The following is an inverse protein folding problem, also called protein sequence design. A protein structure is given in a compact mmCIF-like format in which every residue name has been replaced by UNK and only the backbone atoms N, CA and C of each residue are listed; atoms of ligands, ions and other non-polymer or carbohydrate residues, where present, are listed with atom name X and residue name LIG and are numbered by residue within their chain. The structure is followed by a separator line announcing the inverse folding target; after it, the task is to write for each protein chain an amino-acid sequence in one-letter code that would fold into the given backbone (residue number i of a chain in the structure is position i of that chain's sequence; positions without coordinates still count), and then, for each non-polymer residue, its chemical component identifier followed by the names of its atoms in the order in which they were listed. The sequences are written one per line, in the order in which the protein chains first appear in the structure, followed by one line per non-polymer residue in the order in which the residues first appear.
data_IF_918064650075
#
_entry.id   IF_918064650075
#
_cell.length_a   1.000
_cell.length_b   1.000
_cell.length_c   1.000
_cell.angle_alpha   90.00
_cell.angle_beta   90.00
_cell.angle_gamma   90.00
#
_symmetry.space_group_name_H-M   'P 1'
#
loop_
_entity.id
_entity.type
_entity.pdbx_description
1 polymer ?
#
# COMPACT_ATOMS: atom_id res chain seq x y z
N UNK A 1 -41.56 61.48 -17.27
CA UNK A 1 -40.18 61.11 -17.44
C UNK A 1 -40.49 60.47 -16.36
N UNK A 2 -40.31 59.40 -15.94
CA UNK A 2 -40.31 58.74 -14.63
C UNK A 2 -38.83 58.16 -14.90
N UNK A 3 -37.33 58.50 -14.17
CA UNK A 3 -36.17 57.26 -14.20
C UNK A 3 -36.46 56.11 -13.11
N UNK A 4 -36.64 54.91 -13.66
CA UNK A 4 -36.14 53.82 -12.66
C UNK A 4 -34.50 53.66 -12.30
N UNK A 5 -33.84 54.07 -11.32
CA UNK A 5 -32.42 53.44 -10.67
C UNK A 5 -32.91 52.55 -10.50
N UNK A 6 -32.01 51.54 -10.91
CA UNK A 6 -32.11 49.92 -10.71
C UNK A 6 -30.77 49.73 -9.86
N UNK A 7 -30.89 49.50 -8.05
CA UNK A 7 -29.62 49.23 -7.31
C UNK A 7 -29.52 47.87 -7.80
N UNK A 8 -28.25 47.82 -8.17
CA UNK A 8 -27.35 46.54 -8.12
C UNK A 8 -26.79 46.12 -7.05
N UNK A 9 -27.66 45.28 -5.81
CA UNK A 9 -26.56 44.77 -4.85
C UNK A 9 -25.56 43.96 -5.51
N UNK A 10 -24.60 44.43 -5.47
CA UNK A 10 -23.57 43.00 -4.88
C UNK A 10 -23.26 42.51 -4.09
N UNK A 11 -23.90 41.09 -4.23
CA UNK A 11 -23.98 39.97 -2.64
C UNK A 11 -21.76 39.74 -3.21
N UNK A 12 -21.39 40.35 -2.07
CA UNK A 12 -20.04 40.03 -1.61
C UNK A 12 -19.94 38.70 -1.24
N UNK A 13 -18.95 37.83 -1.86
CA UNK A 13 -18.94 36.55 -2.22
C UNK A 13 -17.57 36.54 -1.19
N UNK A 14 -18.48 36.23 0.34
CA UNK A 14 -17.16 36.05 1.46
C UNK A 14 -15.99 35.20 1.07
N UNK A 15 -14.58 34.79 0.16
CA UNK A 15 -14.14 34.02 0.51
C UNK A 15 -13.66 33.03 1.15
N UNK A 16 -14.36 32.31 1.83
CA UNK A 16 -13.68 31.55 2.99
C UNK A 16 -12.35 31.55 2.83
N UNK A 17 -11.61 31.51 3.70
CA UNK A 17 -10.30 31.95 4.19
C UNK A 17 -9.64 30.13 4.16
N UNK A 18 -8.61 29.97 3.11
CA UNK A 18 -8.49 28.50 2.66
C UNK A 18 -7.74 27.74 4.44
N UNK A 19 -8.05 26.62 3.89
CA UNK A 19 -7.45 25.61 5.35
C UNK A 19 -6.41 26.08 5.63
N UNK A 20 -5.71 25.81 6.54
CA UNK A 20 -3.86 26.61 6.89
C UNK A 20 -3.42 25.47 6.70
N UNK A 21 -1.94 24.48 6.37
CA UNK A 21 -1.51 23.51 6.36
C UNK A 21 -1.17 23.46 7.90
N UNK A 22 -1.04 22.24 7.98
CA UNK A 22 -0.75 21.41 9.45
C UNK A 22 0.68 21.54 9.56
N UNK A 23 1.42 21.48 11.14
CA UNK A 23 2.21 22.12 11.68
C UNK A 23 2.52 20.54 11.71
N UNK A 24 3.75 20.25 11.81
CA UNK A 24 4.54 19.14 11.73
C UNK A 24 5.81 19.23 13.41
N UNK A 25 5.64 17.86 14.43
CA UNK A 25 7.17 18.43 14.61
C UNK A 25 7.93 17.48 14.10
N UNK A 26 9.34 18.01 14.73
CA UNK A 26 10.39 17.38 14.26
C UNK A 26 10.37 16.19 14.47
N UNK A 27 10.98 14.91 14.07
CA UNK A 27 10.47 13.50 13.55
C UNK A 27 11.35 12.86 14.96
N UNK A 28 10.51 11.66 15.59
CA UNK A 28 10.86 11.06 16.81
C UNK A 28 11.04 9.99 16.76
N UNK A 29 11.86 8.96 16.64
CA UNK A 29 12.21 7.58 17.07
C UNK A 29 11.13 6.80 17.53
N UNK A 30 10.64 5.74 17.67
CA UNK A 30 9.71 4.88 18.31
C UNK A 30 10.23 3.21 18.17
N UNK A 31 11.05 3.52 17.85
CA UNK A 31 11.96 2.11 17.47
C UNK A 31 13.24 2.63 17.75
N UNK A 32 14.62 1.75 17.95
CA UNK A 32 16.03 1.77 18.14
C UNK A 32 16.80 0.61 17.84
N UNK A 33 17.97 0.80 17.10
CA UNK A 33 18.50 -0.28 17.02
C UNK A 33 18.94 -1.17 18.22
N UNK A 34 19.77 -2.21 18.55
CA UNK A 34 20.86 -2.35 17.14
C UNK A 34 19.81 -3.74 16.22
N UNK A 35 18.45 -3.74 15.90
CA UNK A 35 18.00 -4.21 15.09
C UNK A 35 17.14 -3.10 14.14
N UNK A 36 16.75 -3.65 12.90
CA UNK A 36 15.59 -2.96 11.49
C UNK A 36 14.61 -3.24 12.16
N UNK A 37 14.11 -2.50 12.60
CA UNK A 37 12.13 -2.13 12.42
C UNK A 37 11.90 -1.09 11.23
N UNK A 38 10.78 -1.98 11.20
CA UNK A 38 9.54 -1.36 9.63
C UNK A 38 8.11 -2.02 10.06
N UNK A 39 7.79 -0.81 9.20
CA UNK A 39 5.80 -1.00 9.65
C UNK A 39 5.72 -2.42 9.32
N UNK A 40 4.83 -3.33 9.76
CA UNK A 40 4.18 -4.63 9.36
C UNK A 40 3.54 -4.76 8.48
N UNK A 41 3.13 -3.78 7.80
CA UNK A 41 2.10 -3.76 6.50
C UNK A 41 2.74 -2.62 5.33
N UNK A 42 1.95 -2.53 4.43
CA UNK A 42 2.06 -1.95 3.31
C UNK A 42 1.27 -0.80 3.62
N UNK A 43 1.83 0.48 2.51
CA UNK A 43 1.22 2.08 3.51
C UNK A 43 -0.03 2.15 3.34
N UNK A 44 -1.05 1.59 2.33
CA UNK A 44 -2.36 1.80 2.41
C UNK A 44 -3.26 0.80 4.01
N UNK A 45 -2.09 0.42 4.60
CA UNK A 45 -2.75 0.13 5.97
C UNK A 45 -2.68 0.51 7.21
N UNK A 46 -3.59 1.04 7.96
CA UNK A 46 -3.51 1.69 9.05
C UNK A 46 -2.27 0.88 9.85
N UNK A 47 -1.04 1.42 10.54
CA UNK A 47 -0.78 -0.04 11.80
C UNK A 47 -1.32 0.64 13.09
N UNK A 48 -1.68 2.04 13.36
CA UNK A 48 -2.01 2.16 14.50
C UNK A 48 -3.19 1.44 15.20
N UNK A 49 -2.97 1.32 16.75
CA UNK A 49 -4.43 0.70 17.33
C UNK A 49 -5.42 1.65 17.63
N UNK A 50 -6.52 1.69 17.59
CA UNK A 50 -7.81 2.35 17.31
C UNK A 50 -7.71 3.80 18.43
N UNK A 51 -6.83 3.63 19.66
CA UNK A 51 -6.47 4.69 20.44
C UNK A 51 -4.95 5.40 20.25
N UNK A 52 -4.30 5.19 19.21
CA UNK A 52 -3.45 5.42 18.99
C UNK A 52 -1.95 4.95 19.82
N UNK A 53 -2.39 4.15 20.48
CA UNK A 53 -1.16 3.55 21.62
C UNK A 53 -0.31 2.73 21.35
N UNK A 54 -0.80 1.71 20.34
CA UNK A 54 0.19 0.83 19.76
C UNK A 54 0.33 1.01 18.43
N UNK A 55 1.38 0.54 17.54
CA UNK A 55 1.91 0.37 16.24
C UNK A 55 2.58 -0.74 16.09
N UNK A 56 1.42 -1.64 14.83
CA UNK A 56 2.13 -2.65 14.32
C UNK A 56 4.06 -2.62 13.68
N UNK A 57 4.74 -3.25 14.26
CA UNK A 57 5.98 -3.10 13.66
C UNK A 57 6.69 -5.03 13.92
N UNK A 58 7.07 -4.36 12.65
CA UNK A 58 8.57 -5.80 12.59
C UNK A 58 9.71 -5.37 13.38
N UNK A 59 11.11 -6.17 13.37
CA UNK A 59 11.77 -6.21 13.61
C UNK A 59 12.79 -7.45 13.33
N UNK A 60 13.85 -7.32 12.50
CA UNK A 60 14.54 -7.99 11.91
C UNK A 60 16.41 -7.74 12.22
N UNK A 61 17.47 -8.52 11.64
CA UNK A 61 18.21 -8.30 11.48
C UNK A 61 19.01 -8.68 9.91
N UNK A 62 17.47 -8.76 8.84
CA UNK A 62 18.27 -8.86 7.61
C UNK A 62 18.70 -7.67 7.42
N UNK A 63 19.47 -7.58 6.58
CA UNK A 63 19.75 -5.81 6.09
C UNK A 63 20.72 -6.28 4.93
N UNK A 64 20.64 -5.39 3.88
CA UNK A 64 21.15 -5.12 2.51
C UNK A 64 21.12 -6.33 1.38
N UNK A 65 20.18 -7.23 1.64
CA UNK A 65 19.63 -8.07 0.77
C UNK A 65 18.22 -8.71 0.64
N UNK A 66 17.94 -9.56 0.44
CA UNK A 66 16.26 -10.47 0.45
C UNK A 66 16.22 -11.16 1.35
N UNK A 67 15.17 -11.37 2.52
CA UNK A 67 15.33 -12.49 2.74
C UNK A 67 14.94 -13.66 2.41
N UNK A 68 16.29 -14.93 2.64
CA UNK A 68 15.96 -16.05 2.71
C UNK A 68 14.77 -17.03 2.97
N UNK A 69 13.84 -18.40 2.48
CA UNK A 69 13.79 -19.29 2.84
C UNK A 69 13.75 -19.43 4.05
N UNK A 70 12.61 -19.91 4.91
CA UNK A 70 13.14 -19.98 6.84
C UNK A 70 13.76 -18.63 7.29
N UNK A 71 13.67 -17.57 7.10
CA UNK A 71 14.38 -16.42 7.75
C UNK A 71 13.37 -15.65 8.56
N UNK A 72 13.11 -15.72 9.92
CA UNK A 72 12.00 -15.54 10.78
C UNK A 72 12.28 -13.70 10.62
N UNK A 73 10.98 -12.67 10.85
CA UNK A 73 11.01 -11.82 11.64
C UNK A 73 9.80 -11.68 12.48
N UNK A 74 10.57 -10.90 13.64
CA UNK A 74 9.93 -10.82 14.85
C UNK A 74 8.25 -9.87 14.41
N UNK A 75 6.94 -10.13 14.86
CA UNK A 75 5.89 -9.33 14.36
C UNK A 75 5.47 -9.22 15.91
N UNK A 76 5.21 -7.53 16.41
CA UNK A 76 4.71 -6.93 17.48
C UNK A 76 4.68 -5.66 17.11
N UNK A 77 4.14 -4.97 18.70
CA UNK A 77 3.59 -3.86 18.91
C UNK A 77 4.73 -2.82 19.21
N UNK A 78 4.98 -1.38 18.94
CA UNK A 78 5.19 -0.29 19.43
C UNK A 78 4.28 0.12 20.96
N UNK A 79 4.70 0.07 21.94
CA UNK A 79 3.82 0.87 23.13
C UNK A 79 4.71 2.08 22.89
N UNK A 80 3.69 3.29 22.68
CA UNK A 80 4.24 4.84 22.47
C UNK A 80 3.88 5.36 23.72
N UNK A 81 3.17 4.68 24.59
CA UNK A 81 2.93 5.24 25.91
C UNK A 81 3.61 4.89 26.82
N UNK A 82 4.40 3.81 26.88
CA UNK A 82 5.91 2.96 27.87
C UNK A 82 6.87 3.18 27.36
N UNK A 83 7.18 4.37 27.07
CA UNK A 83 9.05 4.85 25.78
C UNK A 83 9.21 4.07 25.24
N UNK A 84 8.16 4.00 23.95
CA UNK A 84 8.29 3.51 22.86
C UNK A 84 8.82 1.92 22.86
N UNK A 85 8.42 1.03 23.93
CA UNK A 85 8.83 -0.41 23.91
C UNK A 85 8.26 -1.30 22.86
N UNK A 86 9.59 -1.93 21.92
CA UNK A 86 8.99 -3.41 21.05
C UNK A 86 8.50 -4.26 22.15
N UNK A 87 7.04 -4.51 21.73
CA UNK A 87 6.93 -5.56 21.91
C UNK A 87 6.50 -7.18 21.38
N UNK A 88 7.37 -8.19 21.40
CA UNK A 88 7.33 -9.40 20.37
C UNK A 88 5.91 -10.02 20.71
N UNK A 89 5.28 -10.40 19.43
CA UNK A 89 4.10 -11.08 19.86
C UNK A 89 3.92 -12.74 19.07
N UNK A 90 5.10 -12.15 18.05
CA UNK A 90 4.95 -14.08 17.23
C UNK A 90 5.80 -13.76 16.04
N UNK A 91 6.67 -14.99 15.71
CA UNK A 91 7.62 -14.94 14.76
C UNK A 91 6.85 -15.56 13.12
N UNK A 92 7.40 -14.95 11.87
CA UNK A 92 6.77 -15.44 10.55
C UNK A 92 8.22 -15.48 9.83
N UNK A 93 7.79 -16.55 8.84
CA UNK A 93 8.58 -16.19 7.66
C UNK A 93 7.81 -15.54 6.37
N UNK A 94 6.62 -15.22 6.82
CA UNK A 94 5.77 -14.99 5.70
C UNK A 94 6.02 -12.96 5.92
N UNK A 95 7.48 -12.72 5.22
CA UNK A 95 7.65 -11.33 5.30
C UNK A 95 8.38 -10.35 3.77
N UNK A 96 8.65 -9.53 3.88
CA UNK A 96 9.61 -8.55 2.94
C UNK A 96 9.39 -7.32 3.38
N UNK A 97 10.48 -6.04 2.68
CA UNK A 97 10.76 -5.29 3.31
C UNK A 97 9.65 -4.20 2.70
N UNK A 98 8.62 -4.23 2.08
CA UNK A 98 7.80 -3.50 1.15
C UNK A 98 6.29 -3.29 1.79
N UNK A 99 5.77 -4.86 2.26
CA UNK A 99 4.37 -5.29 2.29
C UNK A 99 4.41 -5.59 4.15
N UNK A 100 5.56 -5.92 4.41
CA UNK A 100 5.94 -6.72 5.51
C UNK A 100 5.35 -7.98 5.75
N UNK A 101 4.62 -8.29 7.00
CA UNK A 101 3.48 -9.45 6.95
C UNK A 101 1.89 -9.13 6.46
N UNK A 102 1.72 -7.71 5.92
CA UNK A 102 0.37 -7.40 5.78
C UNK A 102 -0.45 -7.17 7.31
N UNK A 103 0.33 -7.24 8.15
CA UNK A 103 -0.31 -7.10 9.41
C UNK A 103 -1.67 -6.42 9.41
N UNK A 104 -2.57 -5.92 9.58
CA UNK A 104 -3.97 -5.59 10.03
C UNK A 104 -4.64 -5.50 11.61
N UNK A 105 -4.87 -4.22 12.47
CA UNK A 105 -5.36 -4.25 12.91
C UNK A 105 -7.01 -4.80 12.79
N UNK A 106 -7.60 -5.77 13.75
CA UNK A 106 -9.14 -6.63 13.49
C UNK A 106 -9.94 -5.33 13.95
N UNK A 107 -10.58 -4.15 13.57
CA UNK A 107 -11.50 -3.46 13.56
C UNK A 107 -12.67 -4.06 14.81
N UNK A 108 -13.00 -3.35 16.13
CA UNK A 108 -14.04 -4.18 16.84
C UNK A 108 -13.67 -5.06 17.58
N UNK A 109 -12.69 -5.89 17.69
CA UNK A 109 -11.93 -6.74 18.43
C UNK A 109 -10.46 -6.18 19.45
N UNK A 110 -10.52 -5.64 20.30
CA UNK A 110 -9.38 -4.96 20.89
C UNK A 110 -8.17 -5.73 20.98
N UNK A 111 -7.21 -5.17 20.97
CA UNK A 111 -5.67 -5.75 21.03
C UNK A 111 -5.78 -7.45 20.28
N UNK A 112 -6.24 -7.11 19.36
CA UNK A 112 -6.35 -8.30 18.13
C UNK A 112 -6.21 -7.70 16.64
N UNK A 113 -5.21 -8.43 16.29
CA UNK A 113 -4.25 -8.22 14.79
C UNK A 113 -3.99 -9.44 13.76
N UNK A 114 -4.41 -9.33 12.76
CA UNK A 114 -4.02 -10.12 11.87
C UNK A 114 -2.57 -10.05 11.19
N UNK A 115 -2.36 -11.46 10.97
CA UNK A 115 -0.71 -11.25 10.11
C UNK A 115 -0.42 -12.58 9.32
N UNK A 116 0.16 -12.59 8.04
CA UNK A 116 0.29 -13.80 7.34
C UNK A 116 1.69 -14.10 7.81
N UNK A 117 1.49 -15.81 8.19
CA UNK A 117 2.43 -16.65 8.40
C UNK A 117 2.37 -18.03 6.95
N UNK A 118 3.20 -18.93 7.90
CA UNK A 118 3.70 -20.35 6.93
C UNK A 118 3.18 -21.45 8.41
N UNK A 119 2.18 -22.00 8.25
CA UNK A 119 1.60 -23.34 8.56
C UNK A 119 1.42 -24.65 7.61
N UNK A 120 2.32 -25.89 8.17
CA UNK A 120 2.28 -27.06 7.54
C UNK A 120 1.94 -26.57 6.04
N UNK A 121 3.35 -26.23 5.48
CA UNK A 121 3.93 -25.62 4.45
C UNK A 121 2.71 -25.19 3.46
N UNK A 122 1.89 -23.98 4.11
CA UNK A 122 0.92 -23.16 3.45
C UNK A 122 0.74 -22.03 4.15
N UNK A 123 1.06 -20.67 2.87
CA UNK A 123 1.12 -19.37 3.89
C UNK A 123 -1.02 -19.47 4.09
N UNK A 124 -0.62 -18.69 5.38
CA UNK A 124 -1.77 -18.69 6.10
C UNK A 124 -2.10 -17.24 6.44
N UNK A 125 -3.32 -16.60 7.59
CA UNK A 125 -3.12 -15.79 8.63
C UNK A 125 -3.20 -16.29 9.47
N UNK A 126 -2.94 -15.50 10.82
CA UNK A 126 -3.01 -16.02 11.82
C UNK A 126 -3.64 -14.57 12.70
N UNK A 127 -4.52 -14.68 13.14
CA UNK A 127 -5.55 -13.61 14.08
C UNK A 127 -4.83 -13.84 15.24
N UNK A 128 -4.35 -13.11 16.37
CA UNK A 128 -3.81 -12.88 17.24
C UNK A 128 -3.93 -12.04 18.04
N UNK A 129 -4.91 -12.27 19.09
CA UNK A 129 -5.11 -11.40 20.47
C UNK A 129 -3.71 -11.04 21.57
N UNK A 130 -2.62 -9.67 21.09
CA UNK A 130 -1.29 -10.05 21.98
C UNK A 130 -2.05 -9.74 23.79
N UNK A 131 -2.73 -9.52 23.78
CA UNK A 131 -2.64 -9.64 25.72
C UNK A 131 -2.61 -11.14 26.41
N UNK A 132 -3.70 -11.61 25.47
CA UNK A 132 -3.91 -13.18 26.29
C UNK A 132 -3.30 -14.40 25.36
N UNK A 133 -2.55 -14.03 24.35
CA UNK A 133 -1.58 -14.85 23.47
C UNK A 133 -3.15 -15.88 22.31
N UNK A 134 -4.38 -16.02 22.71
CA UNK A 134 -5.41 -16.38 21.98
C UNK A 134 -5.06 -16.23 20.61
N UNK A 135 -5.17 -17.38 19.45
CA UNK A 135 -4.87 -17.51 18.00
C UNK A 135 -5.87 -17.96 17.40
N UNK A 136 -6.46 -17.76 16.43
CA UNK A 136 -7.10 -18.35 15.12
C UNK A 136 -6.30 -18.14 13.98
N UNK A 137 -6.10 -19.21 13.39
CA UNK A 137 -5.70 -19.76 11.47
C UNK A 137 -6.71 -19.30 10.44
N UNK A 138 -6.58 -18.46 9.73
CA UNK A 138 -7.40 -18.38 9.01
C UNK A 138 -6.25 -19.44 6.87
N UNK A 139 -6.89 -19.90 6.67
CA UNK A 139 -6.10 -20.88 6.10
C UNK A 139 -5.68 -20.56 4.76
N UNK A 140 -6.18 -18.60 4.51
CA UNK A 140 -5.49 -18.13 3.36
C UNK A 140 -4.44 -16.97 4.34
N UNK A 141 -3.67 -16.70 3.19
CA UNK A 141 -2.85 -14.90 3.75
C UNK A 141 -3.64 -14.32 3.19
N UNK A 142 -3.40 -12.71 4.21
CA UNK A 142 -4.39 -11.48 3.61
C UNK A 142 -3.36 -10.82 2.98
N UNK A 143 -4.03 -10.40 1.88
CA UNK A 143 -3.64 -8.71 1.41
C UNK A 143 -4.38 -7.19 1.58
N UNK A 144 -5.37 -7.34 2.11
CA UNK A 144 -6.42 -6.67 2.40
C UNK A 144 -7.49 -7.05 3.12
N UNK A 145 -7.70 -6.41 4.64
CA UNK A 145 -8.83 -6.45 5.58
C UNK A 145 -9.78 -5.48 5.27
N UNK A 146 -11.14 -5.74 5.35
CA UNK A 146 -12.01 -4.88 5.28
C UNK A 146 -12.38 -3.69 6.37
N UNK A 147 -12.75 -2.97 6.13
CA UNK A 147 -12.90 -1.47 7.55
C UNK A 147 -13.89 -2.21 8.04
N UNK A 148 -15.13 -3.37 8.22
CA UNK A 148 -15.35 -4.14 9.33
C UNK A 148 -14.75 -5.15 10.07
N UNK A 149 -13.87 -5.24 9.30
CA UNK A 149 -12.63 -6.56 9.72
C UNK A 149 -13.32 -8.24 10.28
N UNK A 150 -14.47 -8.01 8.87
CA UNK A 150 -14.97 -9.17 8.57
C UNK A 150 -14.55 -10.15 7.61
N UNK A 151 -13.95 -9.35 6.14
CA UNK A 151 -13.48 -9.61 4.89
C UNK A 151 -11.76 -9.51 4.79
N UNK A 152 -11.42 -10.41 3.98
CA UNK A 152 -10.20 -9.98 3.49
C UNK A 152 -10.11 -10.10 2.43
N UNK A 153 -8.91 -9.41 1.39
CA UNK A 153 -8.72 -10.27 0.28
C UNK A 153 -7.31 -11.22 0.24
N UNK A 154 -7.40 -12.28 -0.36
CA UNK A 154 -6.16 -13.26 -0.61
C UNK A 154 -5.72 -13.22 -1.84
N UNK A 155 -4.44 -13.20 -1.90
CA UNK A 155 -3.46 -13.45 -3.43
C UNK A 155 -2.40 -14.61 -3.55
N UNK A 156 -1.83 -14.89 -4.74
CA UNK A 156 -1.15 -16.04 -4.60
C UNK A 156 0.18 -15.40 -4.14
N UNK A 157 0.60 -15.15 -3.19
CA UNK A 157 2.54 -14.78 -2.69
C UNK A 157 3.07 -15.58 -3.04
N UNK A 158 2.81 -16.93 -3.33
CA UNK A 158 3.82 -17.77 -4.33
C UNK A 158 4.34 -17.28 -5.71
N UNK A 159 2.85 -17.06 -6.09
CA UNK A 159 3.19 -16.67 -7.61
C UNK A 159 3.78 -15.23 -7.87
N UNK A 160 3.88 -14.15 -7.16
CA UNK A 160 4.22 -13.46 -6.98
C UNK A 160 5.66 -13.44 -6.86
N UNK A 161 6.26 -14.08 -5.62
CA UNK A 161 7.64 -14.39 -5.43
C UNK A 161 8.49 -15.25 -6.52
N UNK A 162 7.88 -15.53 -7.79
CA UNK A 162 8.98 -16.15 -9.35
C UNK A 162 9.27 -14.79 -10.06
N UNK A 163 8.22 -14.14 -9.84
CA UNK A 163 8.83 -12.67 -10.65
C UNK A 163 8.84 -11.51 -9.71
N UNK A 164 8.05 -11.16 -8.32
CA UNK A 164 8.96 -10.26 -7.74
C UNK A 164 8.71 -10.48 -6.29
N UNK A 165 10.27 -11.37 -6.32
CA UNK A 165 10.85 -11.53 -4.79
C UNK A 165 10.84 -10.38 -3.51
N UNK A 166 10.89 -9.39 -4.18
CA UNK A 166 10.79 -8.26 -3.03
C UNK A 166 9.37 -8.08 -2.52
N UNK A 167 8.28 -8.59 -3.19
CA UNK A 167 7.08 -8.39 -2.86
C UNK A 167 6.18 -10.04 -2.15
N UNK A 168 6.61 -11.21 -2.98
CA UNK A 168 6.40 -12.55 -2.46
C UNK A 168 7.09 -12.82 -1.28
N UNK A 169 6.46 -13.54 -0.71
CA UNK A 169 7.04 -14.35 0.65
C UNK A 169 8.38 -15.26 0.51
N UNK A 170 9.12 -15.63 0.58
CA UNK A 170 9.77 -17.17 0.63
C UNK A 170 9.38 -18.00 1.47
N UNK A 171 9.07 -18.77 0.47
CA UNK A 171 8.99 -20.31 0.96
C UNK A 171 8.86 -21.55 0.17
N UNK A 172 9.28 -22.99 0.62
CA UNK A 172 9.03 -24.29 -0.14
C UNK A 172 7.88 -24.43 -0.05
N UNK A 173 7.32 -25.12 -1.09
CA UNK A 173 6.11 -25.94 -1.39
C UNK A 173 4.87 -25.15 -1.29
N UNK A 174 4.96 -24.40 -2.02
CA UNK A 174 3.60 -23.35 -2.30
C UNK A 174 3.24 -24.16 -3.78
N UNK A 175 2.10 -23.81 -4.38
CA UNK A 175 1.61 -23.73 -5.60
C UNK A 175 1.38 -22.30 -6.00
N UNK A 176 2.53 -21.86 -6.80
CA UNK A 176 2.46 -20.91 -7.39
C UNK A 176 1.80 -21.22 -8.67
N UNK A 177 1.41 -21.78 -9.34
CA UNK A 177 1.17 -22.05 -10.72
C UNK A 177 1.82 -21.94 -11.80
N UNK A 178 3.49 -22.16 -11.40
CA UNK A 178 4.35 -22.36 -12.49
C UNK A 178 4.35 -23.09 -13.53
N UNK A 179 4.66 -21.87 -14.71
CA UNK A 179 4.44 -22.71 -16.50
C UNK A 179 3.07 -22.31 -16.77
N UNK A 180 1.78 -21.54 -16.09
CA UNK A 180 0.73 -21.35 -15.98
C UNK A 180 0.45 -19.76 -16.32
N UNK A 181 0.44 -18.75 -17.68
CA UNK A 181 0.61 -17.85 -17.83
C UNK A 181 -0.60 -17.28 -16.90
N UNK A 182 -1.72 -17.36 -17.32
CA UNK A 182 -3.43 -17.02 -16.80
C UNK A 182 -4.20 -18.12 -16.13
N UNK A 183 -3.99 -18.39 -14.94
CA UNK A 183 -4.44 -19.54 -14.20
C UNK A 183 -6.14 -18.74 -14.54
N UNK A 184 -6.76 -20.06 -14.62
CA UNK A 184 -8.83 -19.67 -14.17
C UNK A 184 -9.08 -19.88 -12.92
N UNK A 185 -8.82 -20.16 -11.88
CA UNK A 185 -8.23 -20.67 -10.56
C UNK A 185 -7.84 -20.05 -9.59
N UNK A 186 -6.91 -18.92 -9.65
CA UNK A 186 -5.83 -17.90 -9.27
C UNK A 186 -6.29 -16.67 -9.55
N UNK A 187 -6.16 -15.97 -8.31
CA UNK A 187 -6.59 -14.74 -8.67
C UNK A 187 -6.82 -13.80 -7.65
N UNK A 188 -7.80 -13.07 -7.20
CA UNK A 188 -8.43 -12.22 -5.76
C UNK A 188 -9.55 -13.27 -5.54
N UNK A 189 -9.34 -13.95 -3.87
CA UNK A 189 -10.21 -14.29 -3.17
C UNK A 189 -10.65 -13.92 -2.17
N UNK A 190 -12.09 -13.78 -1.84
CA UNK A 190 -12.66 -12.82 -1.30
C UNK A 190 -13.22 -14.10 0.51
N UNK A 191 -12.34 -14.23 1.38
CA UNK A 191 -12.08 -14.60 2.82
C UNK A 191 -13.21 -14.24 3.40
N UNK A 192 -13.93 -14.74 4.24
CA UNK A 192 -14.57 -14.13 5.47
C UNK A 192 -13.48 -14.74 6.84
N UNK A 193 -13.13 -13.78 7.81
CA UNK A 193 -12.63 -13.81 8.25
C UNK A 193 -12.61 -14.82 10.10
N UNK A 194 -14.19 -15.15 9.73
CA UNK A 194 -15.02 -15.48 10.68
C UNK A 194 -14.52 -16.82 10.51
N UNK A 195 -15.09 -17.38 9.36
CA UNK A 195 -14.70 -19.28 8.71
C UNK A 195 -13.79 -19.39 8.17
N UNK A 196 -13.04 -18.39 7.75
CA UNK A 196 -12.08 -18.95 7.16
C UNK A 196 -12.56 -19.22 5.39
N UNK A 197 -13.57 -19.11 5.49
CA UNK A 197 -13.96 -20.03 3.99
C UNK A 197 -14.08 -18.74 2.74
N UNK A 198 -13.70 -19.06 1.16
CA UNK A 198 -12.84 -18.20 0.66
C UNK A 198 -13.67 -18.73 -0.80
N UNK A 199 -13.85 -17.47 -1.51
CA UNK A 199 -14.71 -17.53 -2.70
C UNK A 199 -13.65 -16.67 -3.84
N UNK A 200 -13.13 -17.24 -4.97
CA UNK A 200 -12.57 -16.98 -6.86
C UNK A 200 -13.71 -15.68 -6.86
N UNK A 201 -13.07 -14.53 -6.34
CA UNK A 201 -14.07 -13.56 -7.15
C UNK A 201 -13.98 -12.83 -8.33
N UNK A 202 -12.31 -12.68 -8.63
CA UNK A 202 -11.70 -12.31 -10.31
C UNK A 202 -10.54 -13.51 -10.26
N UNK A 203 -10.73 -13.99 -11.65
CA UNK A 203 -9.21 -14.47 -11.86
C UNK A 203 -8.29 -14.10 -12.62
N UNK A 204 -7.14 -14.59 -12.90
CA UNK A 204 -6.29 -13.78 -13.75
C UNK A 204 -6.83 -13.79 -15.22
N UNK A 205 -7.07 -15.45 -15.69
CA UNK A 205 -7.73 -14.97 -16.76
C UNK A 205 -8.82 -14.34 -17.20
N UNK A 206 -9.58 -14.10 -16.22
CA UNK A 206 -10.70 -13.22 -16.65
C UNK A 206 -10.06 -11.30 -17.46
N UNK A 207 -9.10 -11.18 -16.56
CA UNK A 207 -9.13 -10.33 -16.95
C UNK A 207 -7.84 -9.83 -18.53
N UNK A 208 -7.22 -10.91 -18.88
CA UNK A 208 -6.21 -10.98 -20.10
C UNK A 208 -6.69 -10.29 -21.00
N UNK A 209 -8.15 -10.63 -21.49
CA UNK A 209 -8.91 -9.98 -22.87
C UNK A 209 -8.73 -8.58 -22.85
N UNK A 210 -8.98 -7.79 -21.55
CA UNK A 210 -9.53 -6.56 -20.77
C UNK A 210 -8.05 -5.63 -21.25
N UNK A 211 -7.08 -6.06 -21.61
CA UNK A 211 -5.84 -5.25 -21.36
C UNK A 211 -4.79 -6.14 -22.78
N UNK A 212 -4.88 -5.23 -23.97
CA UNK A 212 -4.42 -5.47 -25.31
C UNK A 212 -2.91 -5.87 -25.77
N UNK A 213 -2.32 -4.99 -24.80
CA UNK A 213 -0.85 -5.54 -24.30
C UNK A 213 -0.74 -6.81 -23.51
N UNK A 214 -1.70 -7.23 -22.88
CA UNK A 214 -1.29 -8.33 -21.88
C UNK A 214 -1.85 -9.72 -22.72
N UNK A 215 -2.74 -9.55 -23.45
CA UNK A 215 -3.59 -10.94 -24.14
C UNK A 215 -3.09 -10.90 -25.09
N UNK A 216 -1.97 -10.06 -25.84
CA UNK A 216 -0.62 -10.38 -26.60
C UNK A 216 0.33 -11.15 -26.49
N UNK A 217 0.51 -11.49 -24.83
CA UNK A 217 1.41 -12.56 -24.49
C UNK A 217 1.31 -14.09 -24.56
N UNK A 218 2.06 -14.78 -25.28
CA UNK A 218 1.54 -16.39 -25.78
C UNK A 218 1.50 -17.07 -24.02
N UNK A 219 0.68 -18.24 -24.17
CA UNK A 219 0.84 -19.21 -23.49
C UNK A 219 1.59 -20.27 -23.68
N UNK A 220 2.51 -20.27 -22.89
CA UNK A 220 3.88 -20.89 -23.41
C UNK A 220 5.14 -20.88 -21.98
N UNK A 221 5.74 -22.21 -21.63
CA UNK A 221 6.98 -21.47 -20.75
C UNK A 221 8.01 -21.01 -20.77
N UNK A 222 7.84 -20.36 -19.98
CA UNK A 222 8.95 -18.71 -20.06
C UNK A 222 7.89 -17.56 -20.41
N UNK A 223 7.11 -17.70 -20.66
CA UNK A 223 5.93 -16.10 -20.87
C UNK A 223 6.05 -15.58 -19.36
N UNK A 224 5.95 -13.81 -19.77
CA UNK A 224 5.59 -13.30 -18.56
C UNK A 224 4.69 -14.58 -17.43
N UNK A 225 4.71 -13.76 -16.35
CA UNK A 225 3.56 -14.49 -15.53
C UNK A 225 3.13 -13.21 -14.72
N UNK A 226 1.65 -13.58 -15.32
CA UNK A 226 0.49 -12.79 -15.07
C UNK A 226 -0.10 -13.10 -13.43
N UNK A 227 -0.31 -12.05 -12.94
CA UNK A 227 -0.54 -11.97 -10.78
C UNK A 227 -1.29 -10.97 -10.62
N UNK A 228 -2.03 -10.83 -9.56
CA UNK A 228 -1.96 -9.88 -8.92
C UNK A 228 -2.15 -9.52 -8.04
N UNK A 229 -1.62 -7.79 -7.41
CA UNK A 229 -0.97 -7.55 -6.51
C UNK A 229 -1.85 -6.13 -6.08
N UNK A 230 -1.48 -5.84 -4.93
CA UNK A 230 -1.20 -4.48 -3.97
C UNK A 230 -3.24 -4.61 -3.56
N UNK A 231 -3.73 -5.07 -3.39
CA UNK A 231 -5.06 -5.09 -3.08
C UNK A 231 -5.56 -3.82 -2.23
N UNK A 232 -6.44 -3.66 -2.56
CA UNK A 232 -7.46 -2.15 -1.10
C UNK A 232 -9.43 -2.34 -1.17
N UNK A 233 -9.25 -2.93 -0.24
CA UNK A 233 -10.82 -2.23 -0.23
C UNK A 233 -10.85 -0.65 -0.13
N UNK A 234 -12.21 -0.34 -0.71
CA UNK A 234 -12.85 1.28 -0.28
C UNK A 234 -12.86 1.06 1.00
N UNK A 235 -13.47 2.19 1.39
CA UNK A 235 -13.57 2.76 3.11
C UNK A 235 -15.07 1.78 3.44
N UNK A 236 -15.82 1.60 2.62
CA UNK A 236 -17.35 1.12 2.83
C UNK A 236 -17.23 -0.15 2.91
N UNK A 237 -16.29 -0.75 2.42
CA UNK A 237 -15.63 -2.24 1.81
C UNK A 237 -16.38 -2.67 1.11
N UNK A 238 -17.23 -2.11 0.10
CA UNK A 238 -18.11 -2.11 -1.02
C UNK A 238 -17.10 -2.33 -2.68
N UNK A 239 -16.40 -2.35 -1.95
CA UNK A 239 -14.87 -1.93 -3.69
C UNK A 239 -14.06 -2.78 -3.19
N UNK A 240 -13.31 -3.18 -4.04
CA UNK A 240 -11.76 -3.64 -4.25
C UNK A 240 -10.78 -2.79 -5.69
N UNK A 241 -9.73 -2.29 -5.42
CA UNK A 241 -8.54 -1.93 -6.15
C UNK A 241 -7.54 -2.86 -6.23
N UNK A 242 -7.19 -3.56 -7.16
CA UNK A 242 -5.67 -4.05 -7.35
C UNK A 242 -5.04 -3.79 -8.46
N UNK A 243 -3.69 -4.45 -8.51
CA UNK A 243 -2.62 -3.90 -10.17
C UNK A 243 -2.48 -5.85 -10.33
N UNK A 244 -3.27 -5.38 -11.77
CA UNK A 244 -2.82 -6.88 -12.19
C UNK A 244 -1.39 -6.80 -13.26
N UNK A 245 -0.23 -7.39 -13.16
CA UNK A 245 0.97 -7.15 -13.13
C UNK A 245 1.18 -8.54 -14.59
N UNK A 246 1.98 -8.22 -15.55
CA UNK A 246 2.22 -8.98 -16.56
C UNK A 246 3.99 -8.72 -16.45
N UNK A 247 4.82 -9.92 -15.57
CA UNK A 247 6.09 -9.52 -15.74
C UNK A 247 6.90 -11.05 -16.16
N UNK A 248 8.11 -11.00 -16.65
CA UNK A 248 9.00 -11.59 -17.11
C UNK A 248 9.58 -12.38 -15.22
N UNK A 249 10.42 -13.44 -15.45
CA UNK A 249 11.35 -13.95 -14.80
C UNK A 249 12.43 -13.13 -14.49
N UNK A 250 12.66 -12.82 -12.85
CA UNK A 250 13.80 -12.09 -12.15
C UNK A 250 14.83 -12.58 -12.94
N UNK A 251 15.71 -12.02 -13.13
CA UNK A 251 17.11 -12.24 -13.73
C UNK A 251 18.16 -11.95 -12.43
N UNK A 252 18.39 -12.55 -11.30
CA UNK A 252 19.02 -12.82 -10.17
C UNK A 252 20.58 -12.28 -10.78
N UNK A 253 20.63 -11.92 -11.75
CA UNK A 253 22.62 -11.18 -11.97
C UNK A 253 22.22 -9.82 -12.74
N UNK A 254 21.07 -9.56 -13.14
CA UNK A 254 20.91 -7.99 -13.32
C UNK A 254 20.29 -7.18 -12.76
N UNK A 255 19.46 -8.07 -12.08
CA UNK A 255 18.05 -7.53 -10.95
C UNK A 255 16.97 -6.68 -11.85
N UNK A 256 16.89 -6.72 -12.99
CA UNK A 256 16.04 -6.50 -14.26
C UNK A 256 14.74 -7.82 -14.46
N UNK A 257 13.50 -6.72 -15.30
CA UNK A 257 12.64 -7.36 -16.15
C UNK A 257 13.22 -7.10 -17.28
N UNK A 258 12.73 -8.13 -18.27
CA UNK A 258 12.64 -7.57 -19.47
C UNK A 258 11.71 -7.26 -20.57
N UNK A 259 10.23 -7.63 -19.18
CA UNK A 259 9.15 -6.96 -19.61
C UNK A 259 8.43 -7.18 -18.18
N UNK A 260 7.50 -5.94 -18.53
CA UNK A 260 7.07 -5.29 -17.45
C UNK A 260 5.58 -4.24 -17.69
N UNK A 261 4.48 -5.36 -17.61
CA UNK A 261 3.45 -4.21 -17.60
C UNK A 261 1.87 -4.25 -16.65
N UNK A 262 1.96 -3.34 -16.23
CA UNK A 262 1.23 -3.29 -14.90
C UNK A 262 -0.42 -2.26 -15.29
N UNK A 263 -1.61 -3.00 -15.21
CA UNK A 263 -2.50 -2.20 -15.33
C UNK A 263 -3.95 -2.38 -13.72
N UNK A 264 -4.34 -1.12 -13.97
CA UNK A 264 -5.24 -1.15 -12.64
C UNK A 264 -6.47 -0.96 -12.78
N UNK A 265 -7.05 -2.18 -11.75
CA UNK A 265 -8.39 -2.49 -11.81
C UNK A 265 -9.38 -2.07 -10.53
N UNK A 266 -10.40 -1.75 -10.77
CA UNK A 266 -11.45 -2.14 -9.78
C UNK A 266 -12.26 -3.22 -9.94
N UNK A 267 -13.15 -3.77 -9.07
CA UNK A 267 -14.76 -4.16 -8.77
C UNK A 267 -15.14 -4.04 -7.99
N UNK A 268 -16.61 -4.77 -7.70
CA UNK A 268 -17.80 -4.52 -6.60
C UNK A 268 -17.03 -5.96 -6.00
N UNK A 269 -17.53 -6.11 -4.49
CA UNK A 269 -16.78 -7.11 -3.81
C UNK A 269 -16.59 -8.24 -3.55
N UNK A 270 -18.72 -8.70 -4.52
CA UNK A 270 -18.58 -10.13 -5.01
C UNK A 270 -17.78 -10.28 -6.55
N UNK A 271 -17.28 -9.70 -6.81
CA UNK A 271 -16.09 -9.77 -7.86
C UNK A 271 -17.33 -9.07 -9.46
N UNK A 272 -18.28 -8.42 -9.53
CA UNK A 272 -18.95 -7.71 -10.33
C UNK A 272 -18.66 -6.52 -10.98
N UNK A 273 -18.80 -6.18 -12.06
CA UNK A 273 -18.28 -4.58 -12.51
C UNK A 273 -16.67 -4.69 -12.38
N UNK A 274 -16.60 -5.53 -12.77
CA UNK A 274 -15.20 -5.52 -13.21
C UNK A 274 -14.43 -4.23 -14.19
N UNK A 275 -13.50 -3.01 -13.95
CA UNK A 275 -13.15 -1.97 -14.88
C UNK A 275 -12.03 -1.99 -14.75
N UNK A 276 -11.34 -1.30 -15.70
CA UNK A 276 -9.84 -0.83 -15.89
C UNK A 276 -9.98 0.64 -15.62
N UNK A 277 -8.84 1.12 -15.18
CA UNK A 277 -9.15 2.59 -14.59
C UNK A 277 -8.47 3.74 -15.34
N UNK A 278 -7.52 2.99 -16.18
CA UNK A 278 -6.56 3.76 -17.38
C UNK A 278 -6.66 3.34 -18.62
N UNK A 279 -6.65 3.24 -19.72
CA UNK A 279 -5.89 3.22 -21.05
C UNK A 279 -5.03 2.42 -20.99
N UNK A 280 -4.24 1.45 -21.81
CA UNK A 280 -3.71 1.12 -22.12
C UNK A 280 -2.24 1.88 -22.35
N UNK A 281 -0.66 1.35 -21.39
CA UNK A 281 0.40 2.15 -21.37
C UNK A 281 0.62 3.28 -20.29
N UNK A 282 -0.41 2.95 -19.55
CA UNK A 282 -0.44 4.56 -18.57
C UNK A 282 0.57 3.61 -17.37
N UNK A 283 0.11 2.29 -17.40
CA UNK A 283 0.88 2.03 -16.27
C UNK A 283 0.08 2.64 -14.82
N UNK A 284 0.57 1.96 -13.87
CA UNK A 284 0.08 2.26 -12.56
C UNK A 284 1.06 1.64 -11.17
N UNK A 285 1.18 2.63 -10.33
CA UNK A 285 1.93 2.28 -9.35
C UNK A 285 1.23 2.32 -7.63
N UNK A 286 1.56 3.71 -7.07
CA UNK A 286 0.82 3.83 -6.14
C UNK A 286 -0.84 4.11 -6.27
N UNK A 287 -1.22 3.60 -5.03
CA UNK A 287 -2.99 4.40 -4.87
C UNK A 287 -3.62 4.26 -3.29
N UNK A 288 -4.57 5.06 -3.41
CA UNK A 288 -5.37 5.25 -2.17
C UNK A 288 -6.66 5.53 -2.64
N UNK A 289 -7.60 5.07 -1.90
CA UNK A 289 -9.01 5.67 -1.52
C UNK A 289 -8.92 6.70 -1.03
N UNK A 290 -9.73 7.87 -1.38
CA UNK A 290 -9.71 9.51 -1.13
C UNK A 290 -11.46 8.78 0.33
N UNK A 291 -12.17 8.23 -0.74
CA UNK A 291 -13.57 7.69 -0.54
C UNK A 291 -14.50 7.09 -0.52
N UNK A 292 -15.68 6.30 -0.76
CA UNK A 292 -15.76 5.60 -1.44
C UNK A 292 -15.96 5.09 -3.06
N UNK A 293 -15.67 5.68 -3.13
CA UNK A 293 -15.68 5.93 -4.91
C UNK A 293 -14.65 6.49 -5.61
N UNK A 294 -14.18 7.42 -4.94
CA UNK A 294 -12.50 8.43 -5.30
C UNK A 294 -11.58 7.66 -4.85
N UNK A 295 -10.52 7.31 -5.95
CA UNK A 295 -9.00 7.02 -6.01
C UNK A 295 -8.08 8.03 -6.62
N UNK A 296 -6.98 7.96 -5.80
CA UNK A 296 -6.01 8.98 -5.88
C UNK A 296 -4.78 7.43 -6.02
N UNK A 297 -4.42 7.62 -7.85
CA UNK A 297 -3.14 6.90 -8.18
C UNK A 297 -1.52 7.04 -8.74
N UNK A 298 -0.87 6.87 -8.78
CA UNK A 298 0.13 7.00 -9.30
C UNK A 298 0.30 6.67 -10.91
N UNK A 299 0.21 7.39 -11.51
CA UNK A 299 0.07 6.80 -13.29
C UNK A 299 1.54 7.22 -13.88
N UNK A 300 1.55 6.91 -15.22
CA UNK A 300 2.60 7.59 -16.19
C UNK A 300 1.25 8.10 -17.00
N UNK A 301 1.08 9.32 -16.49
CA UNK A 301 -0.06 10.42 -17.38
C UNK A 301 0.04 10.27 -18.48
N UNK A 302 -0.79 9.79 -19.42
CA UNK A 302 -0.63 10.00 -21.22
C UNK A 302 0.75 9.25 -21.61
N UNK A 303 1.60 8.52 -21.10
CA UNK A 303 2.39 7.84 -21.33
C UNK A 303 3.96 8.69 -21.01
N UNK A 304 3.59 10.41 -20.65
CA UNK A 304 4.74 10.91 -20.52
C UNK A 304 5.38 10.99 -19.08
N UNK A 305 5.04 10.82 -18.38
CA UNK A 305 5.42 11.31 -16.57
C UNK A 305 4.75 10.49 -15.67
N UNK A 306 5.22 10.31 -14.56
CA UNK A 306 4.81 9.78 -13.27
C UNK A 306 4.25 11.31 -12.70
N UNK A 307 2.64 11.29 -12.31
CA UNK A 307 2.04 12.16 -11.71
C UNK A 307 1.15 11.36 -10.65
N UNK A 308 0.20 12.04 -10.02
CA UNK A 308 -1.12 11.57 -9.10
C UNK A 308 -2.49 12.04 -10.12
N UNK A 309 -2.88 10.92 -9.73
CA UNK A 309 -4.04 11.13 -10.50
C UNK A 309 -5.16 10.74 -9.73
N UNK A 310 -6.57 11.68 -9.73
CA UNK A 310 -7.67 11.46 -9.17
C UNK A 310 -8.96 10.89 -9.96
N UNK A 311 -9.62 10.07 -10.08
CA UNK A 311 -10.73 9.65 -11.27
C UNK A 311 -11.83 8.91 -9.82
N UNK A 312 -13.37 8.90 -10.27
CA UNK A 312 -14.62 8.58 -9.36
C UNK A 312 -14.61 7.30 -10.48
N UNK A 313 -14.87 6.13 -9.32
CA UNK A 313 -15.06 4.65 -10.04
C UNK A 313 -16.60 4.77 -11.24
N UNK A 314 -16.33 3.88 -12.03
CA UNK A 314 -17.62 4.34 -12.98
C UNK A 314 -17.23 5.84 -14.12
N UNK A 315 -16.19 6.59 -13.84
CA UNK A 315 -15.84 7.77 -14.01
C UNK A 315 -14.44 7.87 -14.81
N UNK A 316 -14.15 6.88 -15.46
CA UNK A 316 -12.26 6.73 -15.19
C UNK A 316 -11.78 7.11 -16.61
N UNK A 317 -12.59 7.98 -17.19
CA UNK A 317 -12.40 8.67 -18.50
C UNK A 317 -12.08 10.12 -18.04
N UNK A 318 -12.63 10.77 -16.75
CA UNK A 318 -12.58 12.02 -16.16
C UNK A 318 -11.52 11.70 -14.79
N UNK A 319 -9.94 11.94 -15.75
CA UNK A 319 -9.05 12.04 -14.84
C UNK A 319 -8.65 13.34 -14.65
N UNK A 320 -8.59 13.56 -13.38
CA UNK A 320 -8.03 15.05 -12.79
C UNK A 320 -6.91 14.87 -12.14
N UNK A 321 -5.35 15.55 -12.87
CA UNK A 321 -4.16 15.73 -12.42
C UNK A 321 -4.10 16.10 -10.89
N UNK A 322 -3.45 15.66 -9.83
CA UNK A 322 -3.17 16.29 -8.30
C UNK A 322 -1.88 17.41 -8.59
N UNK A 323 -1.77 18.26 -8.07
CA UNK A 323 -0.31 18.97 -8.01
C UNK A 323 0.46 19.30 -9.29
N UNK A 324 -0.16 19.07 -10.42
CA UNK A 324 0.23 19.30 -12.07
C UNK A 324 1.80 20.02 -11.45
N UNK A 325 2.72 19.94 -11.99
CA UNK A 325 4.01 20.37 -12.12
C UNK A 325 4.88 20.56 -10.82
N UNK A 326 4.13 20.06 -9.81
CA UNK A 326 4.97 20.20 -8.21
C UNK A 326 4.67 18.88 -7.51
N UNK A 327 3.94 17.80 -7.78
CA UNK A 327 4.14 16.79 -7.65
C UNK A 327 3.89 15.26 -8.34
N UNK A 328 4.47 15.58 -9.16
CA UNK A 328 5.26 14.80 -10.34
C UNK A 328 6.43 13.60 -10.79
N UNK A 329 6.03 12.85 -9.71
CA UNK A 329 6.72 12.08 -9.47
C UNK A 329 5.85 10.63 -9.17
N UNK A 330 6.86 9.52 -9.41
CA UNK A 330 5.81 8.64 -8.59
C UNK A 330 6.27 8.20 -6.83
N UNK A 331 5.00 8.10 -6.31
CA UNK A 331 5.42 7.98 -4.77
C UNK A 331 3.82 7.61 -4.13
N UNK A 332 4.19 7.29 -3.02
CA UNK A 332 2.98 6.37 -2.06
C UNK A 332 2.16 7.99 -1.47
N UNK A 333 0.69 7.45 -2.11
CA UNK A 333 -0.07 8.55 -1.86
C UNK A 333 -1.33 8.14 -0.88
N UNK A 334 -1.13 9.20 0.46
CA UNK A 334 -1.94 8.87 1.68
C UNK A 334 -2.79 10.17 1.97
N UNK A 335 -4.43 10.19 2.45
CA UNK A 335 -4.77 10.91 3.02
C UNK A 335 -4.93 11.33 4.47
N UNK A 336 -5.08 12.72 4.92
CA UNK A 336 -5.62 13.23 6.17
C UNK A 336 -6.76 12.32 6.28
N UNK A 337 -7.10 12.07 7.76
CA UNK A 337 -7.95 11.60 7.74
C UNK A 337 -9.51 12.48 7.47
N UNK A 338 -9.50 13.92 7.46
CA UNK A 338 -10.45 14.88 7.26
C UNK A 338 -10.60 14.83 5.79
N UNK A 339 -9.82 14.19 5.05
CA UNK A 339 -9.78 14.27 3.62
C UNK A 339 -8.77 15.54 2.86
N UNK A 340 -8.83 16.65 3.69
CA UNK A 340 -8.47 17.90 3.66
C UNK A 340 -6.76 18.33 2.65
N UNK A 341 -6.30 17.27 2.92
CA UNK A 341 -4.23 16.88 2.87
C UNK A 341 -4.34 15.82 2.02
N UNK A 342 -3.11 15.47 1.39
CA UNK A 342 -3.20 14.83 0.31
C UNK A 342 -1.46 14.55 0.80
N UNK A 343 -0.37 13.61 1.18
CA UNK A 343 0.58 13.64 1.59
C UNK A 343 1.14 12.78 0.36
N UNK A 344 2.49 12.84 -0.02
CA UNK A 344 3.14 11.54 -0.84
C UNK A 344 4.38 11.93 -0.65
N UNK A 345 4.85 10.49 -0.51
CA UNK A 345 6.88 10.40 -0.55
C UNK A 345 7.17 10.37 -1.87
N UNK A 346 8.69 10.47 -2.03
CA UNK A 346 9.02 9.73 -3.40
C UNK A 346 9.43 8.39 -3.46
N UNK A 347 9.38 7.88 -4.40
CA UNK A 347 9.52 6.75 -4.72
C UNK A 347 10.78 6.27 -5.82
N UNK A 348 11.77 6.02 -5.38
CA UNK A 348 12.88 5.65 -6.47
C UNK A 348 13.64 7.12 -7.58
N UNK A 349 12.58 7.61 -7.63
CA UNK A 349 13.11 8.81 -8.60
C UNK A 349 14.13 10.11 -7.73
N UNK A 350 14.45 9.90 -6.71
CA UNK A 350 15.47 10.42 -6.06
C UNK A 350 16.57 9.86 -5.51
N UNK A 351 16.88 8.81 -6.66
CA UNK A 351 17.98 8.00 -5.52
C UNK A 351 19.23 8.53 -6.16
N UNK A 352 19.49 9.57 -7.52
CA UNK A 352 20.80 10.45 -7.85
C UNK A 352 21.29 11.33 -6.32
N UNK A 353 20.21 11.78 -5.56
CA UNK A 353 20.46 12.78 -4.60
C UNK A 353 20.52 11.68 -3.81
N UNK A 354 20.30 10.23 -3.50
CA UNK A 354 20.47 9.30 -2.08
C UNK A 354 19.77 10.15 -0.97
N UNK A 355 18.32 10.37 -1.47
CA UNK A 355 17.37 11.11 -0.31
C UNK A 355 15.80 10.95 -0.92
N UNK A 356 14.72 10.39 -0.01
CA UNK A 356 13.93 10.49 0.47
C UNK A 356 13.00 11.79 0.98
N UNK A 357 12.09 12.20 0.14
CA UNK A 357 10.87 13.28 0.66
C UNK A 357 9.40 12.92 0.81
N UNK A 358 9.09 14.39 1.83
CA UNK A 358 7.94 13.88 2.00
C UNK A 358 7.21 15.37 1.58
N UNK A 359 5.91 14.67 0.84
CA UNK A 359 4.96 16.27 0.41
C UNK A 359 3.78 16.27 0.91
N UNK A 360 3.23 17.30 1.17
CA UNK A 360 2.04 17.87 1.32
C UNK A 360 0.99 18.32 0.68
N UNK A 361 0.03 18.03 -0.08
CA UNK A 361 -1.22 18.62 -0.61
C UNK A 361 -2.10 19.60 -0.15
N UNK A 362 -2.17 20.40 -0.18
CA UNK A 362 -3.78 20.90 -0.01
C UNK A 362 -5.20 20.52 -0.87
N UNK A 363 -5.68 19.72 -0.41
CA UNK A 363 -6.89 19.16 -1.49
C UNK A 363 -8.01 20.68 -2.37
N UNK A 364 -8.08 21.98 -1.31
CA UNK A 364 -8.68 22.65 -1.66
C UNK A 364 -8.60 23.40 -3.44
N UNK A 365 -7.02 23.88 -3.19
CA UNK A 365 -6.19 24.61 -4.10
C UNK A 365 -5.33 24.34 -4.72
N UNK A 366 -4.95 23.11 -4.10
CA UNK A 366 -3.72 22.31 -4.83
C UNK A 366 -2.04 22.71 -4.78
N UNK A 367 -2.34 23.80 -3.39
CA UNK A 367 -0.86 24.35 -3.35
C UNK A 367 -0.08 23.18 -2.37
N UNK A 368 1.43 23.12 -2.54
CA UNK A 368 2.12 22.27 -1.97
C UNK A 368 3.16 22.42 -1.33
N UNK A 369 3.43 21.93 -0.15
CA UNK A 369 4.38 22.35 0.96
C UNK A 369 5.60 20.94 1.07
N UNK A 370 6.71 21.05 0.90
CA UNK A 370 7.61 20.33 1.78
C UNK A 370 7.47 19.81 2.91
N UNK A 371 7.45 18.77 3.80
CA UNK A 371 7.27 17.98 4.87
C UNK A 371 9.00 18.34 5.82
N UNK A 372 9.83 16.91 4.67
CA UNK A 372 10.95 16.70 5.38
C UNK A 372 11.58 15.74 4.16
N UNK A 373 12.68 16.09 4.24
CA UNK A 373 14.06 14.98 3.45
C UNK A 373 15.34 14.52 4.27
N UNK A 374 14.86 13.03 4.10
CA UNK A 374 15.42 12.13 4.81
C UNK A 374 16.79 11.32 4.06
N UNK A 375 17.76 11.40 4.40
CA UNK A 375 19.21 10.63 3.85
C UNK A 375 19.11 9.52 3.71
N UNK A 376 19.51 8.42 2.85
CA UNK A 376 19.29 7.19 2.28
C UNK A 376 20.73 6.68 2.51
N UNK A 377 21.54 6.13 3.47
CA UNK A 377 22.77 5.57 3.67
C UNK A 377 23.19 4.45 2.48
N UNK A 378 24.24 4.03 2.06
CA UNK A 378 24.81 3.04 0.83
C UNK A 378 24.19 2.00 1.11
N UNK A 379 24.24 1.01 1.99
CA UNK A 379 23.57 -0.38 2.49
C UNK A 379 21.82 -0.13 2.56
N UNK A 380 20.88 0.99 2.62
CA UNK A 380 20.16 0.85 2.23
C UNK A 380 19.32 1.19 0.91
N UNK A 381 20.37 1.63 -0.37
CA UNK A 381 20.34 1.82 -1.79
C UNK A 381 19.93 0.85 -2.67
N UNK A 382 19.78 -0.32 -2.27
CA UNK A 382 19.53 -1.20 -2.99
C UNK A 382 17.67 -1.53 -3.65
N UNK A 383 17.63 -1.69 -4.61
CA UNK A 383 16.31 -2.04 -5.63
C UNK A 383 15.01 -2.49 -4.62
N UNK A 384 15.44 -3.55 -4.26
CA UNK A 384 14.92 -4.67 -3.30
C UNK A 384 14.70 -4.14 -1.73
N UNK A 385 15.83 -4.21 -0.97
CA UNK A 385 15.94 -4.14 0.30
C UNK A 385 15.49 -2.54 0.69
N UNK A 386 15.40 -1.43 0.01
CA UNK A 386 15.23 -0.17 -0.05
C UNK A 386 14.32 0.20 1.19
N UNK A 387 14.61 0.95 1.52
CA UNK A 387 13.59 2.09 2.20
C UNK A 387 13.03 2.96 1.66
N UNK A 388 11.38 2.64 1.65
CA UNK A 388 10.82 3.74 1.49
C UNK A 388 9.94 4.21 2.42
N UNK A 389 9.50 5.55 2.61
CA UNK A 389 8.95 6.15 3.84
C UNK A 389 7.81 5.67 4.27
N UNK A 390 6.81 4.86 3.09
CA UNK A 390 5.21 4.13 3.67
C UNK A 390 4.70 5.26 4.83
N UNK A 391 4.78 6.71 4.50
CA UNK A 391 3.80 7.68 5.55
C UNK A 391 2.58 7.82 5.41
N UNK A 392 2.01 7.67 7.03
CA UNK A 392 0.41 7.28 7.34
C UNK A 392 0.20 8.07 8.67
N UNK A 393 -1.05 8.70 8.62
CA UNK A 393 -1.60 9.22 9.46
C UNK A 393 -2.17 8.47 10.92
N UNK A 394 -2.47 8.94 11.93
CA UNK A 394 -3.26 7.92 12.38
C UNK A 394 -4.31 8.47 12.67
N UNK A 395 -5.58 7.34 13.34
CA UNK A 395 -7.09 7.23 12.82
C UNK A 395 -7.58 8.69 13.01
N UNK A 396 -6.87 9.59 13.73
CA UNK A 396 -7.64 10.96 14.84
C UNK A 396 -6.71 11.92 13.69
N UNK A 397 -5.97 11.20 12.83
CA UNK A 397 -4.86 12.58 12.41
C UNK A 397 -3.88 13.16 13.08
N UNK A 398 -3.70 13.10 14.31
CA UNK A 398 -2.70 13.76 15.59
C UNK A 398 -1.34 13.41 15.57
N UNK A 399 -1.06 12.02 14.86
CA UNK A 399 0.22 11.31 14.52
C UNK A 399 0.40 11.11 12.58
N UNK A 400 1.51 11.65 12.51
CA UNK A 400 2.14 10.77 11.46
C UNK A 400 3.10 10.12 11.25
N UNK A 401 3.62 8.99 10.95
CA UNK A 401 4.37 7.86 11.44
C UNK A 401 4.85 7.65 9.52
N UNK A 402 6.24 7.22 9.84
CA UNK A 402 6.90 6.56 8.57
C UNK A 402 8.28 5.86 9.00
N UNK A 403 8.52 5.39 7.56
CA UNK A 403 9.81 4.39 8.20
C UNK A 403 11.17 5.07 7.43
N UNK A 404 12.59 4.91 8.09
CA UNK A 404 13.44 5.84 7.80
C UNK A 404 14.80 4.98 8.28
N UNK A 405 15.22 5.12 7.16
CA UNK A 405 17.23 5.04 7.56
C UNK A 405 18.02 6.08 8.05
N UNK A 406 17.75 7.46 7.78
CA UNK A 406 18.23 8.57 7.86
C UNK A 406 20.06 8.74 9.48
N UNK A 407 18.86 8.28 10.01
CA UNK A 407 20.10 7.36 11.45
C UNK A 407 20.84 6.35 11.09
N UNK A 408 20.43 5.91 10.26
CA UNK A 408 21.96 4.50 9.78
C UNK A 408 21.18 3.57 10.22
N UNK A 409 20.35 3.36 10.41
CA UNK A 409 19.43 1.65 10.45
C UNK A 409 17.70 2.11 10.40
N UNK A 410 17.50 2.00 9.95
CA UNK A 410 16.05 1.53 9.34
C UNK A 410 15.23 1.23 10.98
N UNK A 411 14.27 2.55 11.42
CA UNK A 411 13.72 2.62 12.35
C UNK A 411 12.09 3.11 11.78
N UNK A 412 10.91 3.03 12.78
CA UNK A 412 9.91 3.89 12.40
C UNK A 412 9.68 5.13 13.70
N UNK A 413 9.64 6.08 13.02
CA UNK A 413 9.54 7.70 13.10
C UNK A 413 7.97 8.04 13.27
N UNK A 414 7.85 9.11 14.14
CA UNK A 414 6.54 9.53 14.28
C UNK A 414 7.18 11.11 14.12
N UNK A 415 5.78 11.81 13.56
CA UNK A 415 5.98 13.14 14.03
C UNK A 415 4.54 13.70 14.44
N UNK A 416 4.16 14.46 15.24
CA UNK A 416 2.88 15.15 16.03
C UNK A 416 2.20 16.27 15.00
N UNK A 417 1.08 15.99 14.96
CA UNK A 417 0.35 17.09 13.84
C UNK A 417 -0.48 18.20 13.92
N UNK A 418 -0.47 19.30 13.95
CA UNK A 418 -1.22 20.78 14.98
C UNK A 418 -1.84 21.42 13.90
#
# INVERSE_FOLDING_TARGET
MKAFVSLFAFSALSASALTPFPEFSAPRAITRGPHDHLFASYYGVNPWSADNRYVLVLETDVNGRLPEPGEEVSVGVVDTKEGDRFVPVAKTTCWNFQEGTMAHWIPGEPDTFVYNAMRDGRFVAVIVNFRTDAERIIPWPVSAVSADGRKAISINYARMRLTRPDYGYAGDGQDAREGVTFPEDDGLFLVDLRTGEAKLIVSIASVRDRVPAVKSIPEKPGAPLSYFCHTVFSRDGSRVFWLSRSVDWYDKVTHKHAYWHTTAFTCDVDGGNVRRCFPDGWGASHFNWKDDRTMTVTTKYRNALWTHVEFTVGEEDKVRRLGAGLMDWDGHNFYSPDGKFMLSDSDGMCDALYERFIAIMRMEDGAVKSIGTFKVPPQYRGSYWRCDLHGRFSADGSLFGFNSVHEGSRQVYVMEVK
#
